data_IF_872230993852
#
_entry.id   IF_872230993852
#
_cell.length_a   1.000
_cell.length_b   1.000
_cell.length_c   1.000
_cell.angle_alpha   90.00
_cell.angle_beta   90.00
_cell.angle_gamma   90.00
#
_symmetry.space_group_name_H-M   'P 1'
#
loop_
_entity.id
_entity.type
_entity.pdbx_description
1 polymer ?
#
# COMPACT_ATOMS: atom_id res chain seq x y z
N UNK A 1 -36.77 10.59 -13.85
CA UNK A 1 -36.46 10.93 -12.45
C UNK A 1 -35.19 10.21 -11.49
N UNK A 2 -34.24 11.09 -11.49
CA UNK A 2 -32.99 10.51 -10.61
C UNK A 2 -33.32 10.46 -9.61
N UNK A 3 -33.28 9.64 -8.60
CA UNK A 3 -33.75 9.92 -7.13
C UNK A 3 -33.13 10.29 -6.37
N UNK A 4 -33.42 11.01 -5.06
CA UNK A 4 -31.92 12.15 -4.74
C UNK A 4 -31.42 11.04 -3.65
N UNK A 5 -30.48 11.39 -3.86
CA UNK A 5 -29.63 10.18 -2.07
C UNK A 5 -29.60 11.25 -1.13
N UNK A 6 -29.71 9.88 -0.55
CA UNK A 6 -29.70 10.43 1.27
C UNK A 6 -28.79 11.76 1.69
N UNK A 7 -27.93 11.50 1.50
CA UNK A 7 -26.92 12.60 2.01
C UNK A 7 -26.56 14.06 1.25
N UNK A 8 -27.54 13.75 -0.02
CA UNK A 8 -28.15 15.51 -0.34
C UNK A 8 -28.77 16.10 0.03
N UNK A 9 -29.77 15.52 0.85
CA UNK A 9 -30.41 16.21 1.54
C UNK A 9 -30.19 16.16 3.15
N UNK A 10 -29.11 15.66 3.93
CA UNK A 10 -28.73 15.56 5.38
C UNK A 10 -27.43 16.84 5.29
N UNK A 11 -26.57 16.47 4.30
CA UNK A 11 -25.40 17.05 4.44
C UNK A 11 -24.67 17.43 2.70
N UNK A 12 -25.53 18.70 2.43
CA UNK A 12 -25.89 19.46 0.95
C UNK A 12 -24.54 19.68 0.83
N UNK A 13 -23.48 20.30 1.49
CA UNK A 13 -22.56 20.74 1.10
C UNK A 13 -20.97 19.56 1.08
N UNK A 14 -21.54 18.77 1.01
CA UNK A 14 -20.76 17.09 0.45
C UNK A 14 -21.01 16.88 -1.06
N UNK A 15 -20.45 17.07 -1.99
CA UNK A 15 -20.29 16.69 -3.06
C UNK A 15 -19.40 15.36 -3.37
N UNK A 16 -20.06 14.42 -4.33
CA UNK A 16 -18.90 13.18 -4.36
C UNK A 16 -19.08 13.20 -6.01
N UNK A 17 -18.71 14.32 -6.32
CA UNK A 17 -17.70 14.60 -7.70
C UNK A 17 -16.86 15.13 -7.83
N UNK A 18 -15.86 14.60 -9.09
CA UNK A 18 -14.74 15.49 -9.31
C UNK A 18 -14.95 16.56 -9.82
N UNK A 19 -14.65 17.73 -9.49
CA UNK A 19 -14.63 19.02 -10.29
C UNK A 19 -13.88 19.45 -11.29
N UNK A 20 -14.11 18.81 -12.83
CA UNK A 20 -13.00 18.77 -13.70
C UNK A 20 -13.38 19.93 -14.69
N UNK A 21 -14.40 20.47 -14.38
CA UNK A 21 -14.62 21.41 -15.41
C UNK A 21 -14.30 22.60 -16.14
N UNK A 22 -13.44 22.76 -14.91
CA UNK A 22 -11.99 24.06 -14.87
C UNK A 22 -10.75 22.94 -15.07
N UNK A 23 -11.02 22.35 -15.44
CA UNK A 23 -9.48 21.46 -15.37
C UNK A 23 -8.88 22.44 -17.00
N UNK A 24 -8.03 22.72 -16.67
CA UNK A 24 -7.28 23.62 -18.07
C UNK A 24 -6.39 22.60 -18.66
N UNK A 25 -6.15 22.52 -20.05
CA UNK A 25 -5.32 21.83 -21.05
C UNK A 25 -3.68 20.97 -20.14
N UNK A 26 -3.16 22.05 -19.64
CA UNK A 26 -1.86 21.87 -18.54
C UNK A 26 -1.93 20.73 -17.58
N UNK A 27 -3.26 20.93 -16.86
CA UNK A 27 -3.58 20.03 -15.97
C UNK A 27 -3.94 18.26 -16.94
N UNK A 28 -4.33 18.51 -17.67
CA UNK A 28 -4.41 17.15 -18.68
C UNK A 28 -3.33 16.56 -19.18
N UNK A 29 -2.49 17.78 -19.84
CA UNK A 29 -1.32 17.41 -20.24
C UNK A 29 -0.44 16.48 -18.98
N UNK A 30 0.20 17.23 -17.65
CA UNK A 30 0.62 16.65 -16.68
C UNK A 30 -0.12 15.41 -16.09
N UNK A 31 -1.18 15.46 -16.65
CA UNK A 31 -1.66 14.14 -15.75
C UNK A 31 -1.24 12.57 -17.05
N UNK A 32 -1.50 12.99 -18.33
CA UNK A 32 -1.27 12.08 -19.21
C UNK A 32 0.31 11.74 -18.67
N UNK A 33 1.18 12.91 -18.69
CA UNK A 33 2.52 12.54 -17.95
C UNK A 33 2.82 11.60 -17.06
N UNK A 34 2.07 11.86 -16.13
CA UNK A 34 2.40 11.46 -14.82
C UNK A 34 1.81 9.63 -14.85
N UNK A 35 0.97 9.42 -15.65
CA UNK A 35 0.28 8.13 -16.15
C UNK A 35 1.17 7.11 -17.10
N UNK A 36 2.06 7.67 -18.23
CA UNK A 36 3.16 8.03 -18.76
C UNK A 36 4.38 7.11 -18.12
N UNK A 37 4.85 8.08 -17.10
CA UNK A 37 6.19 7.85 -16.13
C UNK A 37 5.59 6.53 -15.20
N UNK A 38 4.59 6.35 -14.75
CA UNK A 38 4.02 5.58 -13.83
C UNK A 38 4.08 3.95 -14.65
N UNK A 39 3.56 4.34 -15.91
CA UNK A 39 3.80 3.01 -16.97
C UNK A 39 5.33 2.42 -17.16
N UNK A 40 5.86 3.55 -17.77
CA UNK A 40 7.15 3.45 -17.98
C UNK A 40 8.14 3.15 -16.77
N UNK A 41 7.84 3.01 -15.45
CA UNK A 41 8.62 2.53 -14.55
C UNK A 41 7.89 1.21 -13.67
N UNK A 42 6.72 1.15 -14.08
CA UNK A 42 5.99 -0.49 -13.63
C UNK A 42 6.41 -1.46 -14.86
N UNK A 43 6.85 -0.68 -16.42
CA UNK A 43 7.38 -1.96 -16.95
C UNK A 43 8.93 -1.65 -17.33
N UNK A 44 9.87 -0.98 -16.29
CA UNK A 44 11.43 -0.98 -16.16
C UNK A 44 11.81 -2.41 -15.93
N UNK A 45 12.70 -3.32 -16.64
CA UNK A 45 13.42 -4.26 -16.39
C UNK A 45 14.67 -4.20 -14.89
N UNK A 46 14.10 -4.68 -14.03
CA UNK A 46 15.38 -4.84 -13.26
C UNK A 46 15.52 -6.14 -13.22
N UNK A 47 17.37 -6.46 -12.91
CA UNK A 47 18.25 -7.47 -12.69
C UNK A 47 17.53 -8.00 -10.72
N UNK A 48 17.61 -9.55 -11.08
CA UNK A 48 16.82 -10.09 -10.31
C UNK A 48 17.14 -10.13 -8.77
N UNK A 49 18.41 -9.68 -8.29
CA UNK A 49 18.63 -9.34 -7.20
C UNK A 49 17.96 -7.83 -6.63
N UNK A 50 17.94 -6.90 -7.50
CA UNK A 50 17.53 -5.34 -7.38
C UNK A 50 15.59 -5.53 -7.14
N UNK A 51 14.94 -6.54 -8.10
CA UNK A 51 13.65 -7.13 -7.87
C UNK A 51 13.11 -7.79 -6.39
N UNK A 52 14.39 -8.61 -6.22
CA UNK A 52 14.13 -9.67 -5.00
C UNK A 52 14.09 -8.59 -3.60
N UNK A 53 15.36 -7.35 -3.78
CA UNK A 53 15.61 -6.40 -2.80
C UNK A 53 14.37 -5.00 -2.68
N UNK A 54 13.40 -4.38 -3.99
CA UNK A 54 12.34 -4.14 -4.14
C UNK A 54 10.71 -4.86 -2.89
N UNK A 55 10.87 -5.72 -3.51
CA UNK A 55 10.06 -6.46 -2.99
C UNK A 55 9.88 -6.84 -1.77
N UNK A 56 11.15 -7.47 -1.08
CA UNK A 56 11.36 -7.09 0.13
C UNK A 56 11.37 -6.13 0.91
N UNK A 57 11.77 -4.49 0.23
CA UNK A 57 11.47 -3.44 0.99
C UNK A 57 10.14 -2.85 1.08
N UNK A 58 8.97 -2.88 -0.10
CA UNK A 58 8.06 -2.99 0.30
C UNK A 58 6.91 -3.91 0.69
N UNK A 59 7.87 -4.97 1.20
CA UNK A 59 6.93 -6.52 1.88
C UNK A 59 6.95 -5.81 3.11
N UNK A 60 8.65 -5.24 3.69
CA UNK A 60 8.67 -4.85 5.13
C UNK A 60 7.82 -3.13 5.30
N UNK A 61 7.71 -2.41 4.57
CA UNK A 61 7.43 -1.17 4.47
C UNK A 61 5.48 -1.24 4.94
N UNK A 62 5.31 -1.98 4.12
CA UNK A 62 3.88 -2.63 3.98
C UNK A 62 3.23 -2.61 5.03
N UNK A 63 4.02 -3.40 5.47
CA UNK A 63 4.00 -4.51 6.90
C UNK A 63 3.56 -4.16 7.79
N UNK A 64 4.86 -3.39 8.16
CA UNK A 64 5.13 -2.26 9.47
C UNK A 64 4.00 -0.96 9.46
N UNK A 65 3.41 -0.22 8.07
CA UNK A 65 2.74 0.44 8.26
C UNK A 65 1.25 0.04 8.90
N UNK A 66 0.67 -1.02 8.25
CA UNK A 66 -0.45 -1.56 8.21
C UNK A 66 -0.40 -2.21 9.78
N UNK A 67 0.35 -2.45 10.11
CA UNK A 67 0.26 -2.81 11.95
C UNK A 67 0.66 -1.71 12.54
N UNK A 68 1.37 -0.44 12.66
CA UNK A 68 1.05 0.70 12.80
C UNK A 68 -0.10 1.70 13.37
N UNK A 69 -1.12 1.46 12.45
CA UNK A 69 -2.51 2.28 12.23
C UNK A 69 -3.09 1.35 13.15
N UNK A 70 -2.95 0.25 13.81
CA UNK A 70 -3.34 -0.25 14.87
C UNK A 70 -2.74 -0.65 16.44
N UNK A 71 -1.82 0.75 16.32
CA UNK A 71 -0.88 0.31 17.14
C UNK A 71 0.06 -0.13 17.81
N UNK A 72 1.09 -1.01 16.42
CA UNK A 72 2.10 -1.78 16.72
C UNK A 72 3.46 -0.85 16.57
N UNK A 73 4.55 -0.79 17.85
CA UNK A 73 5.39 -0.04 17.87
C UNK A 73 6.75 -0.20 17.23
N UNK A 74 7.14 -1.72 16.75
CA UNK A 74 7.81 -2.00 15.66
C UNK A 74 8.35 -1.38 15.18
N UNK A 75 9.94 -1.12 14.78
CA UNK A 75 10.59 -0.33 13.56
C UNK A 75 10.51 -1.53 12.84
N UNK A 76 10.88 0.11 11.42
CA UNK A 76 11.39 -0.72 9.96
C UNK A 76 12.77 -2.14 10.00
N UNK A 77 13.32 -1.61 10.85
CA UNK A 77 14.01 -2.36 11.51
C UNK A 77 13.79 -3.58 11.81
N UNK A 78 13.26 -3.46 12.91
CA UNK A 78 12.54 -4.28 13.84
C UNK A 78 12.18 -5.81 13.01
N UNK A 79 10.96 -4.88 11.77
CA UNK A 79 10.53 -5.86 10.93
C UNK A 79 11.00 -6.62 10.05
N UNK A 80 12.37 -5.78 9.38
CA UNK A 80 13.27 -6.57 8.38
C UNK A 80 13.87 -7.52 9.23
N UNK A 81 14.17 -7.42 10.69
CA UNK A 81 15.27 -8.20 11.46
C UNK A 81 14.24 -9.11 11.75
N UNK A 82 12.56 -9.61 11.73
CA UNK A 82 12.02 -10.46 12.05
C UNK A 82 11.73 -11.37 10.65
N UNK A 83 11.83 -10.25 9.91
CA UNK A 83 11.65 -11.22 8.31
C UNK A 83 12.58 -12.08 8.24
N UNK A 84 13.71 -11.63 8.49
CA UNK A 84 15.03 -12.44 8.47
C UNK A 84 15.27 -13.70 9.40
N UNK A 85 14.18 -13.36 10.86
CA UNK A 85 14.20 -14.31 11.78
C UNK A 85 15.24 -14.37 12.63
N UNK A 86 15.77 -12.87 12.71
CA UNK A 86 16.81 -12.43 13.74
C UNK A 86 16.07 -11.41 14.83
N UNK A 87 15.18 -11.17 14.87
CA UNK A 87 14.08 -10.23 15.78
C UNK A 87 14.03 -11.09 17.09
N UNK A 88 14.78 -11.09 18.48
CA UNK A 88 14.35 -11.45 19.48
C UNK A 88 13.80 -10.24 20.58
N UNK A 89 12.15 -10.65 20.87
CA UNK A 89 11.47 -9.74 21.62
C UNK A 89 11.07 -10.34 22.96
N UNK A 90 10.76 -9.80 23.45
CA UNK A 90 9.98 -10.07 24.98
C UNK A 90 9.27 -10.52 24.64
N UNK A 91 8.88 -11.77 25.66
CA UNK A 91 7.49 -12.50 25.83
C UNK A 91 6.14 -11.25 25.47
N UNK A 92 6.35 -10.65 26.81
CA UNK A 92 5.25 -9.29 26.78
C UNK A 92 4.88 -8.27 25.20
N UNK A 93 5.50 -8.71 24.28
CA UNK A 93 6.07 -7.53 23.18
C UNK A 93 5.94 -8.74 21.46
N UNK A 94 5.95 -10.16 22.13
CA UNK A 94 5.68 -11.21 20.35
C UNK A 94 4.72 -11.03 20.09
N UNK A 95 3.26 -10.84 20.62
CA UNK A 95 2.60 -10.38 19.77
C UNK A 95 2.60 -9.15 18.75
N UNK A 96 3.60 -7.88 18.69
CA UNK A 96 3.42 -7.59 17.97
C UNK A 96 4.36 -7.77 16.72
N UNK A 97 5.03 -8.99 16.93
CA UNK A 97 6.12 -9.67 15.83
C UNK A 97 5.13 -10.56 14.81
N UNK A 98 3.93 -11.45 16.11
CA UNK A 98 3.12 -12.20 15.39
C UNK A 98 1.85 -11.28 14.76
N UNK A 99 1.38 -10.34 14.52
CA UNK A 99 1.13 -8.99 14.33
C UNK A 99 1.09 -9.37 12.45
N UNK A 100 2.87 -8.53 12.46
CA UNK A 100 3.77 -8.41 11.09
C UNK A 100 3.55 -9.46 10.78
N UNK A 101 3.85 -10.74 10.98
CA UNK A 101 4.50 -12.00 10.44
C UNK A 101 2.64 -12.09 10.13
N UNK A 102 1.40 -12.13 10.58
CA UNK A 102 0.55 -12.43 9.83
C UNK A 102 0.00 -11.63 8.72
N UNK A 103 0.47 -10.00 8.62
CA UNK A 103 0.19 -9.78 7.21
C UNK A 103 1.15 -10.03 6.43
N UNK A 104 2.87 -10.21 6.46
CA UNK A 104 3.51 -11.07 5.71
C UNK A 104 3.00 -11.59 4.86
N UNK A 105 2.44 -13.02 6.11
CA UNK A 105 2.04 -13.91 5.06
C UNK A 105 0.99 -14.02 4.41
N UNK A 106 0.06 -12.93 4.90
CA UNK A 106 -1.23 -12.83 3.62
C UNK A 106 -0.60 -12.05 2.66
N UNK A 107 0.31 -11.36 2.60
CA UNK A 107 0.49 -10.35 0.99
C UNK A 107 1.20 -11.95 0.60
N UNK A 108 1.97 -12.39 1.04
CA UNK A 108 3.04 -13.45 0.60
C UNK A 108 1.65 -14.91 0.11
N UNK A 109 0.53 -14.99 0.48
CA UNK A 109 -0.45 -16.31 0.23
C UNK A 109 -1.69 -15.09 -1.07
N UNK A 110 -1.56 -13.89 -1.10
CA UNK A 110 -1.65 -13.24 -2.10
C UNK A 110 -0.76 -13.24 -3.23
N UNK A 111 -0.05 -12.83 -3.11
CA UNK A 111 1.39 -13.19 -4.05
C UNK A 111 1.23 -14.73 -4.64
N UNK A 112 1.22 -15.48 -4.14
CA UNK A 112 1.27 -16.85 -5.03
C UNK A 112 -0.15 -17.16 -5.66
N UNK A 113 -1.11 -16.53 -4.86
CA UNK A 113 -2.42 -16.73 -6.06
C UNK A 113 -2.70 -16.03 -7.26
N UNK A 114 -2.15 -14.94 -6.88
CA UNK A 114 -1.79 -14.13 -8.22
C UNK A 114 -0.21 -14.45 -9.63
N UNK A 115 0.60 -14.92 -9.02
CA UNK A 115 1.28 -15.75 -9.80
C UNK A 115 1.55 -17.32 -9.96
N UNK A 116 0.59 -18.19 -9.30
CA UNK A 116 0.23 -19.58 -9.98
C UNK A 116 -0.56 -19.57 -11.15
N UNK A 117 0.31 -19.28 -12.17
CA UNK A 117 0.18 -19.86 -13.61
C UNK A 117 0.65 -21.22 -13.74
#
# INVERSE_FOLDING_TARGET
MTDERPYERSHPWIRYRAGLERATPQLWSLLGQVAARCEQVARAVLPPAAAAEMHKLYLIKGARATTAIEGNTLTEEQVRDRLDGQLELPISQEYLGREVDNVLRACEDIFRRITAV
#
